data_IF_227351486962
#
_entry.id   IF_227351486962
#
_cell.length_a   1.000
_cell.length_b   1.000
_cell.length_c   1.000
_cell.angle_alpha   90.00
_cell.angle_beta   90.00
_cell.angle_gamma   90.00
#
_symmetry.space_group_name_H-M   'P 1'
#
loop_
_entity.id
_entity.type
_entity.pdbx_description
1 polymer ?
#
# COMPACT_ATOMS: atom_id res chain seq x y z
N UNK A 1 -12.98 5.60 -22.72
CA UNK A 1 -11.84 6.05 -21.69
C UNK A 1 -10.70 5.44 -22.63
N UNK A 2 -9.63 5.99 -23.05
CA UNK A 2 -8.60 5.78 -23.30
C UNK A 2 -7.92 4.03 -22.51
N UNK A 3 -8.11 2.65 -23.46
CA UNK A 3 -7.45 1.69 -22.79
C UNK A 3 -5.96 2.17 -22.07
N UNK A 4 -5.52 1.40 -20.97
CA UNK A 4 -4.73 1.74 -20.89
C UNK A 4 -3.69 -0.03 -21.40
N UNK A 5 -2.58 0.08 -22.09
CA UNK A 5 -1.74 -0.54 -22.61
C UNK A 5 -1.26 -2.13 -21.86
N UNK A 6 -1.97 -2.81 -22.09
CA UNK A 6 -1.57 -4.25 -21.92
C UNK A 6 0.11 -4.26 -21.52
N UNK A 7 0.70 -4.22 -20.45
CA UNK A 7 1.84 -4.66 -19.95
C UNK A 7 2.50 -5.64 -20.38
N UNK A 8 3.01 -6.04 -21.32
CA UNK A 8 3.73 -6.94 -21.64
C UNK A 8 4.85 -7.62 -20.46
N UNK A 9 4.50 -8.33 -19.41
CA UNK A 9 5.26 -8.95 -18.79
C UNK A 9 6.05 -10.02 -19.05
N UNK A 10 7.73 -9.70 -19.02
CA UNK A 10 8.42 -10.87 -19.08
C UNK A 10 8.27 -11.98 -18.46
N UNK A 11 8.15 -13.46 -18.64
CA UNK A 11 7.81 -14.16 -17.75
C UNK A 11 9.29 -14.41 -16.88
N UNK A 12 9.47 -14.43 -15.91
CA UNK A 12 10.30 -14.64 -14.97
C UNK A 12 9.77 -15.20 -13.98
N UNK A 13 10.04 -16.58 -13.71
CA UNK A 13 9.42 -17.87 -12.70
C UNK A 13 9.41 -17.37 -11.33
N UNK A 14 9.40 -16.13 -11.14
CA UNK A 14 9.65 -15.37 -10.01
C UNK A 14 8.54 -14.36 -9.69
N UNK A 15 7.31 -15.03 -8.72
CA UNK A 15 6.18 -13.31 -8.37
C UNK A 15 7.27 -12.10 -7.80
N UNK A 16 6.89 -10.83 -8.41
CA UNK A 16 7.58 -10.06 -8.31
C UNK A 16 6.86 -9.72 -6.90
N UNK A 17 7.89 -9.21 -5.48
CA UNK A 17 6.82 -9.27 -4.38
C UNK A 17 7.05 -7.38 -3.99
N UNK A 18 6.14 -7.35 -3.76
CA UNK A 18 5.41 -5.82 -3.16
C UNK A 18 4.54 -5.85 -1.62
N UNK A 19 5.35 -5.01 -1.15
CA UNK A 19 4.58 -4.52 0.57
C UNK A 19 3.19 -3.41 0.25
N UNK A 20 2.47 -3.96 0.93
CA UNK A 20 0.80 -3.22 1.11
C UNK A 20 1.02 -1.84 2.25
N UNK A 21 1.07 -1.03 2.54
CA UNK A 21 0.91 -0.52 3.52
C UNK A 21 -0.52 0.49 2.92
N UNK A 22 -1.48 -0.43 4.44
CA UNK A 22 -2.47 -0.82 4.34
C UNK A 22 -3.33 1.09 5.18
N UNK A 23 -2.46 1.07 5.85
CA UNK A 23 -2.85 2.85 6.32
C UNK A 23 -4.56 2.22 7.49
N UNK A 24 -4.33 3.30 8.88
CA UNK A 24 -4.57 3.20 10.02
C UNK A 24 -6.77 3.40 9.40
N UNK A 25 -6.93 3.72 8.81
CA UNK A 25 -8.29 4.03 8.64
C UNK A 25 -8.32 3.51 7.23
N UNK A 26 -7.97 2.65 6.56
CA UNK A 26 -8.60 1.08 5.66
C UNK A 26 -8.54 -0.13 6.56
N UNK A 27 -7.16 0.10 7.08
CA UNK A 27 -7.48 -1.33 8.52
C UNK A 27 -8.58 -1.32 9.41
N UNK A 28 -8.80 -0.18 9.76
CA UNK A 28 -10.01 0.13 11.15
C UNK A 28 -11.37 0.20 10.59
N UNK A 29 -11.60 1.21 9.66
CA UNK A 29 -12.96 1.29 9.11
C UNK A 29 -13.51 0.89 7.73
N UNK A 30 -12.55 0.08 6.75
CA UNK A 30 -13.20 0.26 6.05
C UNK A 30 -11.54 -0.93 4.99
N UNK A 31 -11.66 -2.23 5.66
CA UNK A 31 -11.00 -3.10 5.88
C UNK A 31 -10.80 -3.97 4.27
N UNK A 32 -12.83 -3.95 3.53
CA UNK A 32 -12.65 -4.39 2.63
C UNK A 32 -11.96 -4.12 1.16
N UNK A 33 -11.67 -2.78 1.57
CA UNK A 33 -10.47 -1.71 0.64
C UNK A 33 -9.03 -2.38 0.51
N UNK A 34 -8.96 -2.46 1.53
CA UNK A 34 -7.32 -3.61 1.43
C UNK A 34 -7.44 -4.95 1.29
N UNK A 35 -8.49 -5.67 1.45
CA UNK A 35 -8.58 -7.29 0.70
C UNK A 35 -8.94 -6.93 -0.63
N UNK A 36 -9.54 -5.78 -1.35
CA UNK A 36 -10.05 -5.74 -2.60
C UNK A 36 -8.31 -5.59 -3.43
N UNK A 37 -7.63 -4.33 -2.53
CA UNK A 37 -5.95 -3.93 -3.36
C UNK A 37 -5.16 -5.57 -3.09
N UNK A 38 -5.13 -6.63 -2.23
CA UNK A 38 -4.82 -7.89 -2.14
C UNK A 38 -4.77 -8.23 -3.32
N UNK A 39 -6.15 -8.49 -3.88
CA UNK A 39 -6.66 -9.32 -4.88
C UNK A 39 -6.36 -8.83 -5.77
N UNK A 40 -6.56 -7.25 -6.35
CA UNK A 40 -6.26 -6.96 -7.81
C UNK A 40 -4.53 -7.00 -8.09
N UNK A 41 -3.57 -6.63 -6.49
CA UNK A 41 -2.27 -6.86 -6.96
C UNK A 41 -1.94 -8.48 -6.98
N UNK A 42 -2.34 -8.88 -6.61
CA UNK A 42 -2.20 -10.62 -6.77
C UNK A 42 -2.68 -11.07 -8.33
N UNK A 43 -3.45 -10.48 -8.58
CA UNK A 43 -4.17 -10.62 -10.26
C UNK A 43 -3.27 -10.18 -10.65
N UNK A 44 -2.66 -9.33 -10.98
CA UNK A 44 -1.55 -8.70 -11.72
C UNK A 44 -0.63 -9.37 -11.16
N UNK A 45 -0.10 -10.39 -10.82
CA UNK A 45 1.33 -11.62 -10.79
C UNK A 45 1.92 -11.16 -10.36
N UNK A 46 1.79 -10.60 -8.82
CA UNK A 46 2.74 -10.04 -7.59
C UNK A 46 2.35 -10.83 -6.53
N UNK A 47 3.46 -10.93 -5.72
CA UNK A 47 3.07 -11.63 -4.42
C UNK A 47 2.77 -10.31 -3.54
N UNK A 48 1.77 -10.17 -2.50
CA UNK A 48 1.48 -9.00 -1.46
C UNK A 48 2.40 -9.06 -0.03
N UNK A 49 2.85 -8.75 0.31
CA UNK A 49 3.35 -8.75 1.79
C UNK A 49 2.53 -7.53 2.55
N UNK A 50 1.86 -7.91 3.09
CA UNK A 50 1.32 -7.04 4.15
C UNK A 50 2.10 -6.91 5.81
N UNK A 51 3.08 -5.84 6.27
CA UNK A 51 4.06 -6.03 7.18
C UNK A 51 3.13 -6.02 8.74
N UNK A 52 3.10 -6.72 9.49
CA UNK A 52 2.59 -6.43 10.92
C UNK A 52 2.60 -5.27 11.84
N UNK A 53 4.13 -4.49 11.52
CA UNK A 53 4.16 -3.33 12.35
C UNK A 53 3.57 -2.04 12.07
N UNK A 54 2.57 -2.18 10.78
CA UNK A 54 2.09 -0.88 10.30
C UNK A 54 1.68 0.15 11.57
N UNK A 55 1.92 1.16 11.53
CA UNK A 55 0.95 1.90 12.44
C UNK A 55 0.82 3.23 11.87
N UNK A 56 0.85 4.17 12.31
CA UNK A 56 0.04 5.66 11.73
C UNK A 56 1.36 6.45 10.78
N UNK A 57 0.93 6.38 9.04
CA UNK A 57 1.28 7.00 8.43
C UNK A 57 1.79 8.86 8.51
N UNK A 58 1.20 9.05 9.89
CA UNK A 58 1.98 10.81 10.30
C UNK A 58 0.83 11.68 9.80
N UNK A 59 0.24 11.47 9.04
CA UNK A 59 -0.64 11.95 7.81
C UNK A 59 -1.51 13.44 8.59
N UNK A 60 -2.56 12.98 10.00
CA UNK A 60 -3.40 14.22 10.25
C UNK A 60 -2.34 15.13 11.05
N UNK A 61 -1.29 14.53 11.58
CA UNK A 61 0.06 15.86 11.98
C UNK A 61 0.67 16.39 10.70
N UNK A 62 0.64 16.13 9.75
CA UNK A 62 1.12 16.69 8.33
C UNK A 62 0.05 17.54 7.75
N UNK A 63 -1.32 17.40 8.01
CA UNK A 63 -2.27 18.39 6.92
C UNK A 63 -2.41 19.45 8.52
N UNK A 64 -2.07 19.47 9.71
CA UNK A 64 -2.12 20.48 10.60
C UNK A 64 -0.68 21.26 10.38
N UNK A 65 0.21 21.10 9.74
CA UNK A 65 1.37 21.75 9.53
C UNK A 65 2.39 20.99 10.71
N UNK A 66 2.25 20.17 11.12
CA UNK A 66 3.18 19.52 12.12
C UNK A 66 4.16 18.94 11.62
N UNK A 67 4.43 19.13 10.97
CA UNK A 67 5.92 18.22 9.89
C UNK A 67 6.73 17.90 10.27
N UNK A 68 7.50 18.30 11.04
CA UNK A 68 8.81 18.14 11.73
C UNK A 68 8.15 16.14 12.31
N UNK A 69 6.97 16.41 13.28
CA UNK A 69 6.63 15.69 14.39
C UNK A 69 6.19 14.47 12.98
N UNK A 70 5.35 14.83 12.39
CA UNK A 70 4.71 13.63 11.01
C UNK A 70 5.80 12.95 10.36
N UNK A 71 6.92 14.03 10.21
CA UNK A 71 8.81 12.85 9.70
C UNK A 71 8.91 11.76 11.18
N UNK A 72 8.98 12.25 12.06
CA UNK A 72 9.26 11.15 13.05
C UNK A 72 8.47 10.01 12.96
N UNK A 73 7.51 10.35 12.75
CA UNK A 73 6.11 9.22 12.74
C UNK A 73 5.97 7.90 11.81
N UNK A 74 6.55 9.30 10.08
CA UNK A 74 6.63 8.25 9.16
C UNK A 74 7.69 7.65 8.88
N UNK A 75 8.62 7.69 9.65
CA UNK A 75 10.18 7.00 9.42
C UNK A 75 9.70 5.58 10.15
N UNK A 76 9.38 5.40 11.24
CA UNK A 76 9.41 4.03 11.75
C UNK A 76 7.81 3.40 11.14
N UNK A 77 7.77 3.93 9.36
CA UNK A 77 6.67 2.50 8.81
C UNK A 77 7.61 2.33 8.02
#
# INVERSE_FOLDING_TARGET
MPDHPATTTKQTNQRTRVALYVTCLVDSLRPEIGFACVKLIEGLGFEVDVPKGQTCCGQPGYNAGHWPQARQVAKVQ
#
